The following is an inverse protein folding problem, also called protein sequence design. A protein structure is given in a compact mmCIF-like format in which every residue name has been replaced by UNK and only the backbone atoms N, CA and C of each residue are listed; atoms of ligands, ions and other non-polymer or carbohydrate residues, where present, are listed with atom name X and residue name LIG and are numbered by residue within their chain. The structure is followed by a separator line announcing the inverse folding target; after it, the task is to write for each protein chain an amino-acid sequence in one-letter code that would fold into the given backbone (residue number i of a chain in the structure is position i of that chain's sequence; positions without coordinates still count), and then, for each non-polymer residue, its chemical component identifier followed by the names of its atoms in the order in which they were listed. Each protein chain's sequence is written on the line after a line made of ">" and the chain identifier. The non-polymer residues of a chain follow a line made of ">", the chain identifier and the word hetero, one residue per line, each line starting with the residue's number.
data_IF_104598571096
#
_entry.id   IF_104598571096
#
_cell.length_a   1.000
_cell.length_b   1.000
_cell.length_c   1.000
_cell.angle_alpha   90.00
_cell.angle_beta   90.00
_cell.angle_gamma   90.00
#
_symmetry.space_group_name_H-M   'P 1'
#
loop_
_entity.id
_entity.type
_entity.pdbx_description
1 polymer ?
#
# COMPACT_ATOMS: atom_id res chain seq x y z
N UNK A 1 7.27 1.43 0.34
CA UNK A 1 7.10 -0.39 0.57
C UNK A 1 7.72 -0.72 1.22
N UNK A 2 7.56 -1.40 2.68
CA UNK A 2 8.90 -2.49 3.18
C UNK A 2 8.26 -3.61 3.03
N UNK A 3 9.64 -3.94 2.81
CA UNK A 3 9.62 -5.94 2.17
C UNK A 3 8.92 -6.43 3.59
N UNK A 4 9.21 -5.86 5.29
CA UNK A 4 8.51 -6.44 6.02
C UNK A 4 7.61 -6.58 5.96
N UNK A 5 6.41 -5.50 6.15
CA UNK A 5 4.89 -5.34 6.10
C UNK A 5 4.55 -6.69 4.89
N UNK A 6 4.84 -7.29 4.11
CA UNK A 6 4.24 -7.82 2.65
C UNK A 6 4.63 -9.28 3.65
N UNK A 7 5.75 -9.56 3.95
CA UNK A 7 5.79 -10.67 4.85
C UNK A 7 5.01 -11.07 6.16
N UNK A 8 4.61 -9.95 6.39
CA UNK A 8 3.90 -9.99 8.12
C UNK A 8 2.50 -10.02 7.21
N UNK A 9 2.07 -9.54 6.02
CA UNK A 9 0.86 -10.00 5.14
C UNK A 9 0.47 -11.57 4.76
N UNK A 10 1.73 -11.70 4.11
CA UNK A 10 1.68 -13.65 3.67
C UNK A 10 1.50 -14.14 4.92
N UNK A 11 2.46 -14.15 6.37
CA UNK A 11 1.85 -14.99 7.17
C UNK A 11 0.39 -14.87 8.15
N UNK A 12 -0.38 -13.39 8.40
CA UNK A 12 -1.64 -13.35 8.71
C UNK A 12 -2.23 -13.89 8.14
N UNK A 13 -2.17 -13.52 6.61
CA UNK A 13 -3.36 -14.23 5.45
C UNK A 13 -3.45 -16.06 5.68
N UNK A 14 -1.84 -16.67 5.64
CA UNK A 14 -1.62 -17.69 5.88
C UNK A 14 -2.23 -18.56 7.16
N UNK A 15 -1.90 -17.95 8.41
CA UNK A 15 -2.94 -18.58 9.49
C UNK A 15 -4.53 -18.52 9.49
N UNK A 16 -4.93 -17.07 9.06
CA UNK A 16 -6.12 -17.22 8.69
C UNK A 16 -7.00 -18.17 7.94
N UNK A 17 -6.12 -18.78 6.86
CA UNK A 17 -6.62 -20.06 5.98
C UNK A 17 -6.57 -21.34 6.80
N UNK A 18 -5.49 -20.96 7.54
CA UNK A 18 -4.99 -22.38 8.62
C UNK A 18 -6.36 -22.95 9.84
N UNK A 19 -6.61 -21.53 9.98
CA UNK A 19 -7.55 -21.60 11.35
C UNK A 19 -9.18 -21.63 10.71
N UNK A 20 -8.99 -20.65 9.47
CA UNK A 20 -10.42 -20.99 8.77
C UNK A 20 -11.18 -22.43 7.95
N UNK A 21 -9.32 -22.93 7.83
CA UNK A 21 -9.63 -24.23 7.31
C UNK A 21 -9.84 -25.61 8.25
N UNK A 22 -8.92 -25.41 9.44
CA UNK A 22 -9.08 -26.04 10.64
C UNK A 22 -11.09 -25.47 11.14
N UNK A 23 -11.38 -24.60 10.95
CA UNK A 23 -13.02 -24.63 11.56
C UNK A 23 -13.89 -24.98 10.71
N UNK A 24 -13.81 -24.86 9.14
CA UNK A 24 -14.70 -25.47 8.34
C UNK A 24 -13.92 -27.05 8.59
N UNK A 25 -13.23 -28.16 8.93
CA UNK A 25 -12.88 -29.21 9.18
C UNK A 25 -13.78 -30.20 10.18
N UNK A 26 -13.97 -29.04 10.97
CA UNK A 26 -14.92 -29.83 12.51
C UNK A 26 -16.14 -29.44 12.33
N UNK A 27 -16.36 -28.60 11.68
CA UNK A 27 -17.60 -28.13 11.59
C UNK A 27 -18.32 -29.13 10.26
N UNK A 28 -17.35 -29.44 9.41
CA UNK A 28 -17.55 -30.71 8.37
C UNK A 28 -17.89 -32.39 9.08
N UNK A 29 -16.86 -32.40 10.12
CA UNK A 29 -17.45 -33.41 10.90
C UNK A 29 -18.14 -33.48 11.82
N UNK A 30 -18.43 -32.52 12.37
CA UNK A 30 -19.93 -32.58 13.54
C UNK A 30 -21.49 -32.87 12.65
N UNK A 31 -21.29 -32.17 11.54
CA UNK A 31 -22.67 -31.90 11.01
C UNK A 31 -23.25 -33.71 10.37
N UNK A 32 -22.43 -34.70 10.51
CA UNK A 32 -23.18 -35.88 10.52
C UNK A 32 -23.66 -36.40 11.95
N UNK A 33 -23.03 -36.54 13.03
CA UNK A 33 -23.36 -36.25 14.30
C UNK A 33 -24.25 -36.40 14.88
N UNK A 34 -25.33 -34.79 14.24
CA UNK A 34 -26.42 -34.49 14.73
C UNK A 34 -25.91 -33.80 16.03
N UNK A 35 -25.04 -33.12 16.31
CA UNK A 35 -24.92 -32.34 17.51
C UNK A 35 -25.12 -31.16 17.54
N UNK A 36 -26.29 -30.70 18.31
CA UNK A 36 -27.01 -29.36 18.09
C UNK A 36 -25.78 -28.45 18.44
N UNK A 37 -24.66 -28.27 19.16
CA UNK A 37 -23.80 -27.01 19.59
C UNK A 37 -22.46 -27.73 19.09
N UNK A 38 -21.72 -27.20 18.16
CA UNK A 38 -20.77 -27.06 17.81
C UNK A 38 -19.80 -26.27 18.33
N UNK A 39 -19.05 -26.82 19.42
CA UNK A 39 -18.02 -25.91 19.70
C UNK A 39 -16.91 -25.69 19.06
N UNK A 40 -16.29 -24.97 18.65
CA UNK A 40 -15.42 -24.87 18.44
C UNK A 40 -13.70 -24.83 19.40
N UNK A 41 -13.04 -25.73 19.39
CA UNK A 41 -11.40 -25.65 19.87
C UNK A 41 -11.16 -24.07 20.32
N UNK A 42 -10.69 -24.11 21.44
CA UNK A 42 -10.08 -22.60 22.37
C UNK A 42 -8.81 -22.38 20.77
N UNK A 43 -8.12 -23.15 20.91
CA UNK A 43 -6.79 -23.04 19.69
C UNK A 43 -7.01 -22.15 18.56
N UNK A 44 -8.12 -22.57 17.88
CA UNK A 44 -8.59 -21.90 16.60
C UNK A 44 -9.01 -20.90 16.62
N UNK A 45 -9.73 -20.50 17.94
CA UNK A 45 -10.13 -19.11 18.18
C UNK A 45 -8.78 -18.21 18.28
N UNK A 46 -8.25 -18.88 19.21
CA UNK A 46 -6.36 -17.73 19.42
C UNK A 46 -6.02 -17.11 18.36
N UNK A 47 -5.94 -18.25 17.33
CA UNK A 47 -5.14 -18.72 15.89
C UNK A 47 -5.65 -17.60 15.03
N UNK A 48 -7.21 -17.27 14.89
CA UNK A 48 -8.01 -16.57 14.48
C UNK A 48 -7.57 -15.14 14.98
N UNK A 49 -8.05 -15.12 15.97
CA UNK A 49 -7.69 -13.69 16.59
C UNK A 49 -6.31 -12.86 16.60
N UNK A 50 -5.16 -13.98 16.67
CA UNK A 50 -3.85 -13.68 16.45
C UNK A 50 -3.56 -13.16 15.03
N UNK A 51 -3.96 -13.67 13.92
CA UNK A 51 -4.23 -13.45 12.64
C UNK A 51 -4.66 -12.38 12.51
N UNK A 52 -5.94 -11.87 13.02
CA UNK A 52 -6.48 -10.54 12.55
C UNK A 52 -5.82 -9.73 13.14
N UNK A 53 -4.98 -9.53 14.51
CA UNK A 53 -3.59 -8.73 15.14
C UNK A 53 -2.57 -8.10 14.70
N UNK A 54 -2.14 -9.68 14.19
CA UNK A 54 -1.06 -9.25 13.05
C UNK A 54 -1.38 -8.30 11.67
N UNK A 55 -2.68 -9.16 11.25
CA UNK A 55 -3.14 -8.36 10.18
C UNK A 55 -3.24 -6.98 10.08
N UNK A 56 -3.88 -6.46 11.02
CA UNK A 56 -4.46 -5.00 11.64
C UNK A 56 -2.83 -3.97 12.13
N UNK A 57 -1.83 -4.96 12.48
CA UNK A 57 -0.35 -4.09 12.94
C UNK A 57 -0.19 -4.06 11.10
N UNK A 58 -0.07 -5.16 10.13
CA UNK A 58 0.85 -4.88 9.31
C UNK A 58 0.19 -3.88 8.08
N UNK A 59 -1.29 -3.33 8.01
CA UNK A 59 -2.18 -2.79 7.60
C UNK A 59 -1.51 -1.47 7.86
N UNK A 60 -1.04 -1.21 9.16
CA UNK A 60 -0.98 0.55 9.84
C UNK A 60 0.65 0.11 9.37
N UNK A 61 1.49 -0.21 9.51
CA UNK A 61 2.69 -0.85 8.88
C UNK A 61 3.06 -0.18 7.24
N UNK A 62 2.15 -0.96 6.80
CA UNK A 62 1.86 -0.70 5.49
C UNK A 62 1.26 0.86 4.89
N UNK A 63 0.21 1.41 5.84
CA UNK A 63 -0.19 2.90 5.50
C UNK A 63 1.07 3.74 5.24
N UNK A 64 1.22 4.33 4.13
CA UNK A 64 1.96 5.37 3.63
C UNK A 64 1.54 6.31 4.42
N UNK A 65 2.83 7.66 4.43
CA UNK A 65 2.93 8.49 5.21
C UNK A 65 1.89 9.27 4.81
N UNK A 66 0.98 10.30 5.78
CA UNK A 66 -0.40 11.29 5.55
C UNK A 66 0.59 12.64 4.78
N UNK A 67 -0.11 12.74 3.58
CA UNK A 67 0.20 14.21 3.16
C UNK A 67 -0.23 15.41 4.33
N UNK A 68 0.71 16.42 4.63
CA UNK A 68 0.78 17.47 5.17
C UNK A 68 -0.88 18.18 5.05
N UNK A 69 -1.10 18.76 6.24
CA UNK A 69 -2.18 19.51 5.89
C UNK A 69 -2.47 21.06 5.17
N UNK A 70 -1.31 21.10 5.68
CA UNK A 70 -0.96 22.82 5.08
C UNK A 70 -0.44 22.90 3.70
N UNK A 71 -0.75 23.21 2.53
CA UNK A 71 -0.63 23.59 1.06
C UNK A 71 1.03 24.30 1.23
N UNK A 72 1.24 25.47 1.57
CA UNK A 72 2.94 25.47 1.93
C UNK A 72 3.43 24.19 1.57
N UNK A 73 3.26 23.44 2.70
CA UNK A 73 4.68 22.40 3.02
C UNK A 73 4.09 21.50 2.07
N UNK A 74 3.38 21.09 1.76
CA UNK A 74 2.79 20.10 0.86
C UNK A 74 3.74 20.21 -0.50
N UNK A 75 3.61 21.43 -1.12
CA UNK A 75 4.41 21.85 -2.03
C UNK A 75 5.72 22.25 -2.15
N UNK A 76 6.56 22.19 -0.80
CA UNK A 76 7.75 22.16 -0.54
C UNK A 76 8.36 20.56 -0.35
N UNK A 77 7.60 19.61 0.32
CA UNK A 77 7.92 18.15 -0.25
C UNK A 77 7.78 17.87 -1.07
N UNK A 78 6.68 18.11 -1.96
CA UNK A 78 7.07 17.66 -3.29
C UNK A 78 7.77 18.28 -4.07
N UNK A 79 8.22 19.28 -4.12
CA UNK A 79 9.42 20.29 -4.95
C UNK A 79 10.80 19.11 -4.62
N UNK A 80 11.02 18.87 -3.25
CA UNK A 80 12.16 17.54 -2.87
C UNK A 80 12.03 16.04 -2.98
N UNK A 81 10.63 15.74 -3.65
CA UNK A 81 10.44 14.62 -4.11
C UNK A 81 10.42 14.35 -5.71
N UNK A 82 11.25 15.57 -6.28
CA UNK A 82 10.85 15.57 -7.48
C UNK A 82 9.91 14.58 -8.65
N UNK A 83 8.55 15.29 -7.95
CA UNK A 83 7.02 14.53 -8.22
C UNK A 83 6.91 15.25 -9.85
N UNK A 84 6.95 14.64 -10.66
CA UNK A 84 6.67 15.11 -12.16
C UNK A 84 5.16 15.72 -12.58
N UNK A 85 3.94 15.62 -11.66
CA UNK A 85 2.92 15.97 -11.56
C UNK A 85 2.95 17.55 -11.40
N UNK A 86 3.75 17.84 -10.64
CA UNK A 86 3.91 19.41 -9.81
C UNK A 86 4.95 20.01 -10.58
N UNK A 87 5.34 19.30 -11.04
CA UNK A 87 6.84 20.04 -12.21
C UNK A 87 5.82 20.44 -13.49
N UNK A 88 4.92 19.80 -13.75
CA UNK A 88 3.91 20.60 -14.86
C UNK A 88 3.36 21.35 -14.71
N UNK A 89 2.58 21.68 -13.40
CA UNK A 89 1.58 22.61 -12.99
C UNK A 89 2.87 24.20 -13.29
N UNK A 90 3.92 24.29 -12.22
CA UNK A 90 5.22 24.79 -12.49
C UNK A 90 5.54 25.34 -13.93
N UNK A 91 6.19 24.49 -14.79
CA UNK A 91 6.61 24.72 -16.16
C UNK A 91 5.39 24.54 -17.37
N UNK A 92 4.22 24.49 -16.92
CA UNK A 92 2.91 24.84 -18.00
C UNK A 92 3.34 24.14 -19.15
N UNK A 93 3.34 22.91 -19.79
CA UNK A 93 3.31 23.19 -20.87
C UNK A 93 2.81 23.31 -22.39
N UNK A 94 2.24 23.52 -22.00
CA UNK A 94 0.52 24.10 -22.80
C UNK A 94 0.96 25.55 -22.72
N UNK A 95 1.61 25.88 -22.27
CA UNK A 95 2.10 27.55 -22.17
C UNK A 95 3.38 27.81 -22.68
N UNK A 96 3.93 26.82 -23.25
CA UNK A 96 5.24 27.08 -23.82
C UNK A 96 5.47 28.05 -25.24
N UNK A 97 6.35 28.64 -24.87
CA UNK A 97 6.80 29.48 -26.00
C UNK A 97 7.57 28.53 -27.08
N UNK A 98 6.94 27.62 -27.93
CA UNK A 98 7.69 26.70 -28.72
C UNK A 98 8.68 27.04 -29.62
N UNK A 99 8.67 28.43 -30.57
CA UNK A 99 9.14 29.52 -31.16
C UNK A 99 10.49 29.96 -30.43
N UNK A 100 10.64 30.14 -29.34
CA UNK A 100 11.75 30.94 -28.85
C UNK A 100 12.52 29.32 -27.85
N UNK A 101 12.14 28.10 -27.54
CA UNK A 101 12.97 27.49 -27.52
C UNK A 101 13.16 26.54 -28.06
N UNK A 102 13.03 26.80 -29.82
CA UNK A 102 13.67 25.99 -30.68
C UNK A 102 14.67 26.97 -31.11
N UNK A 103 14.11 28.26 -31.38
CA UNK A 103 15.75 29.53 -31.27
C UNK A 103 17.09 29.05 -30.16
N UNK A 104 16.37 28.88 -28.95
CA UNK A 104 17.68 28.44 -27.93
C UNK A 104 18.34 27.59 -27.99
N UNK A 105 17.75 26.22 -29.10
CA UNK A 105 18.01 25.13 -28.85
C UNK A 105 19.21 25.19 -30.00
N UNK A 106 19.09 26.12 -31.27
CA UNK A 106 19.62 26.07 -32.40
C UNK A 106 20.99 27.00 -31.85
N UNK A 107 20.73 27.95 -30.81
CA UNK A 107 21.79 28.64 -30.85
C UNK A 107 22.68 27.63 -29.92
N UNK A 108 22.09 26.69 -29.02
CA UNK A 108 23.30 26.07 -28.40
C UNK A 108 24.26 25.42 -28.77
N UNK A 109 23.40 24.34 -29.96
CA UNK A 109 23.89 24.13 -31.05
C UNK A 109 24.88 24.61 -31.93
N UNK A 110 25.11 25.95 -32.04
CA UNK A 110 26.16 26.62 -32.96
C UNK A 110 26.98 27.19 -32.13
N UNK A 111 26.89 26.81 -30.54
CA UNK A 111 28.26 27.17 -30.34
C UNK A 111 28.42 25.94 -28.94
N UNK A 112 29.81 25.53 -29.54
CA UNK A 112 30.20 24.17 -28.70
C UNK A 112 30.99 25.04 -27.76
N UNK A 113 30.79 24.42 -26.32
CA UNK A 113 31.36 25.05 -24.89
C UNK A 113 32.91 24.83 -25.69
#
# INVERSE_FOLDING_TARGET
>A
MGVFSRILLLISLFMLFHGGYSAHEIVSLMKPINQEEIKIPTDIIIEVILSLIIFCIERVLYAGELQPINYSEYVDMQHKSDDVIHSVLTYRPGFLDIRQKRRLYKQSKIKPQ
#
